data_IF_296877236996
#
_entry.id   IF_296877236996
#
_cell.length_a   1.000
_cell.length_b   1.000
_cell.length_c   1.000
_cell.angle_alpha   90.00
_cell.angle_beta   90.00
_cell.angle_gamma   90.00
#
_symmetry.space_group_name_H-M   'P 1'
#
loop_
_entity.id
_entity.type
_entity.pdbx_description
1 polymer ?
#
# COMPACT_ATOMS: atom_id res chain seq x y z
N UNK A 1 14.50 -25.68 -29.66
CA UNK A 1 14.08 -24.95 -28.78
C UNK A 1 14.57 -24.83 -27.43
N UNK A 2 15.28 -23.84 -27.08
CA UNK A 2 15.98 -23.19 -26.24
C UNK A 2 15.04 -23.56 -24.99
N UNK A 3 15.71 -24.27 -23.76
CA UNK A 3 14.90 -24.60 -22.84
C UNK A 3 14.33 -23.23 -22.20
N UNK A 4 12.97 -22.71 -22.10
CA UNK A 4 13.13 -21.22 -21.26
C UNK A 4 12.92 -21.47 -20.25
N UNK A 5 14.27 -20.61 -19.48
CA UNK A 5 14.91 -20.59 -18.19
C UNK A 5 13.44 -20.41 -17.40
N UNK A 6 12.90 -21.52 -16.09
CA UNK A 6 11.52 -21.21 -15.38
C UNK A 6 12.26 -20.00 -14.46
N UNK A 7 11.08 -19.35 -14.50
CA UNK A 7 11.35 -18.17 -13.06
C UNK A 7 9.96 -18.33 -12.69
N UNK A 8 9.50 -18.96 -11.63
CA UNK A 8 8.46 -19.47 -10.84
C UNK A 8 8.00 -17.14 -10.26
N UNK A 9 7.02 -16.93 -10.57
CA UNK A 9 6.51 -15.60 -9.82
C UNK A 9 6.52 -15.97 -8.23
N UNK A 10 6.86 -15.15 -7.68
CA UNK A 10 6.38 -14.86 -5.99
C UNK A 10 5.07 -14.18 -5.63
N UNK A 11 4.69 -15.02 -4.79
CA UNK A 11 3.53 -14.04 -3.83
C UNK A 11 2.99 -14.03 -2.50
N UNK A 12 2.78 -12.59 -2.20
CA UNK A 12 2.72 -11.94 -0.92
C UNK A 12 1.61 -11.70 -0.56
N UNK A 13 0.94 -12.57 -0.05
CA UNK A 13 -0.70 -13.21 0.57
C UNK A 13 -1.07 -11.66 1.55
N UNK A 14 -2.11 -10.79 0.79
CA UNK A 14 -2.48 -9.57 2.32
C UNK A 14 -3.56 -9.91 2.44
N UNK A 15 -4.38 -10.64 2.75
CA UNK A 15 -5.66 -11.22 3.50
C UNK A 15 -5.74 -10.73 4.55
N UNK A 16 -4.79 -10.88 5.11
CA UNK A 16 -4.67 -10.82 6.93
C UNK A 16 -4.32 -9.13 7.46
N UNK A 17 -3.73 -8.29 5.71
CA UNK A 17 -3.84 -6.87 6.47
C UNK A 17 -4.48 -6.11 5.51
N UNK A 18 -3.56 -5.87 3.78
CA UNK A 18 -4.12 -4.73 3.13
C UNK A 18 -5.41 -4.77 2.61
N UNK A 19 -6.41 -6.38 2.26
CA UNK A 19 -7.33 -6.49 1.42
C UNK A 19 -8.68 -6.04 2.55
N UNK A 20 -8.36 -6.87 3.95
CA UNK A 20 -9.46 -6.18 4.87
C UNK A 20 -9.22 -4.69 5.69
N UNK A 21 -8.18 -4.08 5.35
CA UNK A 21 -7.99 -3.02 5.41
C UNK A 21 -9.01 -1.95 4.63
N UNK A 22 -8.46 -2.60 3.66
CA UNK A 22 -9.17 -1.51 2.48
C UNK A 22 -10.77 -2.24 2.03
N UNK A 23 -11.19 -3.62 2.54
CA UNK A 23 -12.44 -3.69 2.68
C UNK A 23 -13.54 -3.76 3.65
N UNK A 24 -12.69 -4.31 4.58
CA UNK A 24 -13.43 -4.09 5.97
C UNK A 24 -13.28 -3.25 7.00
N UNK A 25 -12.57 -2.50 6.68
CA UNK A 25 -11.50 -1.03 7.45
C UNK A 25 -11.05 -1.74 8.37
N UNK A 26 -10.08 -2.58 8.23
CA UNK A 26 -9.75 -3.10 9.19
C UNK A 26 -9.81 -3.62 10.47
N UNK A 27 -11.19 -4.34 10.56
CA UNK A 27 -12.00 -4.99 10.83
C UNK A 27 -12.19 -6.39 11.36
N UNK A 28 -11.33 -7.52 10.18
CA UNK A 28 -11.17 -8.69 11.01
C UNK A 28 -10.46 -8.56 12.14
N UNK A 29 -10.90 -9.59 12.54
CA UNK A 29 -10.78 -9.99 14.11
C UNK A 29 -9.44 -10.84 14.49
N UNK A 30 -8.40 -11.26 15.55
CA UNK A 30 -7.56 -12.33 15.72
C UNK A 30 -7.86 -13.71 15.54
N UNK A 31 -9.24 -13.56 15.82
CA UNK A 31 -10.07 -15.04 16.23
C UNK A 31 -10.33 -15.35 14.51
N UNK A 32 -11.26 -14.60 13.97
CA UNK A 32 -11.51 -15.16 12.98
C UNK A 32 -9.82 -15.21 11.78
N UNK A 33 -8.88 -14.74 11.97
CA UNK A 33 -7.73 -15.16 11.20
C UNK A 33 -6.83 -16.56 11.62
N UNK A 34 -6.78 -16.62 13.09
CA UNK A 34 -6.35 -18.16 13.20
C UNK A 34 -6.70 -19.00 12.97
N UNK A 35 -7.80 -19.72 12.80
CA UNK A 35 -8.13 -21.00 11.87
C UNK A 35 -7.68 -21.50 10.65
N UNK A 36 -7.20 -20.35 9.64
CA UNK A 36 -7.02 -20.45 8.76
C UNK A 36 -5.56 -20.57 8.37
N UNK A 37 -4.57 -20.35 9.23
CA UNK A 37 -3.11 -19.84 8.94
C UNK A 37 -2.31 -21.41 8.70
N UNK A 38 -3.26 -22.65 9.24
CA UNK A 38 -2.48 -23.87 9.21
C UNK A 38 -2.39 -24.28 7.64
N UNK A 39 -3.52 -23.83 6.77
CA UNK A 39 -3.64 -23.99 5.67
C UNK A 39 -2.78 -23.26 4.91
N UNK A 40 -2.57 -21.59 4.90
CA UNK A 40 -2.19 -21.03 4.19
C UNK A 40 -0.95 -20.91 4.36
N UNK A 41 -0.28 -21.21 5.49
CA UNK A 41 1.22 -21.84 5.81
C UNK A 41 1.96 -23.04 4.84
N UNK A 42 0.78 -23.74 4.74
CA UNK A 42 1.35 -24.94 3.34
C UNK A 42 1.00 -24.34 1.83
N UNK A 43 0.29 -23.19 1.60
CA UNK A 43 0.97 -22.94 -0.20
C UNK A 43 1.77 -22.37 -0.76
N UNK A 44 2.75 -22.04 0.02
CA UNK A 44 4.36 -21.90 -0.33
C UNK A 44 4.35 -20.27 -1.13
N UNK A 45 3.35 -19.44 -0.22
CA UNK A 45 3.95 -18.19 -0.24
C UNK A 45 4.99 -17.65 0.15
N UNK A 46 5.64 -16.63 -0.22
CA UNK A 46 6.84 -15.90 -0.44
C UNK A 46 6.72 -15.13 1.28
N UNK A 47 5.50 -14.71 1.32
CA UNK A 47 5.43 -14.11 2.49
C UNK A 47 3.89 -13.37 2.95
N UNK A 48 3.34 -13.62 3.78
CA UNK A 48 1.96 -13.24 4.21
C UNK A 48 1.67 -11.79 4.95
N UNK A 49 1.68 -10.89 4.21
CA UNK A 49 1.14 -9.48 4.71
C UNK A 49 0.03 -9.41 6.10
N UNK A 50 0.31 -8.84 7.07
CA UNK A 50 -0.50 -9.42 8.52
C UNK A 50 -0.64 -8.44 9.51
N UNK A 51 0.40 -7.63 9.07
CA UNK A 51 0.49 -6.03 10.13
C UNK A 51 0.77 -5.31 10.15
N UNK A 52 0.86 -4.03 10.64
CA UNK A 52 1.09 -2.49 10.43
C UNK A 52 0.24 -1.71 11.24
N UNK A 53 0.42 -0.55 11.06
CA UNK A 53 0.05 0.80 11.46
C UNK A 53 -1.80 0.52 11.79
N UNK A 54 -2.53 0.92 10.57
CA UNK A 54 -4.15 0.40 10.65
C UNK A 54 -3.90 -0.70 11.60
N UNK A 55 -3.51 -1.80 11.46
CA UNK A 55 -3.88 -2.96 12.30
C UNK A 55 -4.04 -2.98 13.63
N UNK A 56 -2.45 -1.91 14.40
CA UNK A 56 -2.30 -1.58 15.63
C UNK A 56 -3.62 -0.74 16.17
N UNK A 57 -3.77 0.26 15.07
CA UNK A 57 -5.02 1.06 15.37
C UNK A 57 -6.11 0.84 15.30
N UNK A 58 -6.56 0.03 14.86
CA UNK A 58 -7.59 -0.65 15.05
C UNK A 58 -7.96 -2.15 15.94
N UNK A 59 -6.70 -3.03 16.42
CA UNK A 59 -6.84 -3.48 17.38
C UNK A 59 -7.09 -2.83 18.76
N UNK A 60 -6.67 -1.96 18.32
CA UNK A 60 -6.77 -0.81 20.39
C UNK A 60 -8.28 -0.30 19.87
N UNK A 61 -7.98 0.14 18.96
CA UNK A 61 -9.45 1.86 19.06
C UNK A 61 -11.40 0.64 18.58
N UNK A 62 -10.91 -0.44 17.93
CA UNK A 62 -12.61 -0.99 17.57
C UNK A 62 -12.01 -2.42 18.03
N UNK A 63 -11.46 -3.28 18.16
CA UNK A 63 -11.24 -4.70 18.23
C UNK A 63 -11.19 -5.19 19.54
N UNK A 64 -10.63 -3.71 20.62
CA UNK A 64 -10.07 -4.44 21.75
C UNK A 64 -9.63 -5.82 22.13
N UNK A 65 -8.40 -5.53 21.30
CA UNK A 65 -6.99 -6.71 20.86
C UNK A 65 -6.18 -6.12 21.12
N UNK A 66 -5.28 -6.62 21.67
CA UNK A 66 -3.75 -6.60 21.96
C UNK A 66 -2.89 -6.98 19.89
N UNK A 67 -2.25 -5.85 19.72
CA UNK A 67 -1.91 -6.05 18.68
C UNK A 67 -0.66 -6.84 18.75
N UNK A 68 0.27 -6.49 19.86
CA UNK A 68 1.64 -7.52 20.00
C UNK A 68 1.04 -8.63 19.60
N UNK A 69 0.25 -9.44 20.67
CA UNK A 69 -0.45 -10.44 20.61
C UNK A 69 -1.12 -11.07 19.91
N UNK A 70 -1.63 -10.38 19.15
CA UNK A 70 -2.19 -10.83 17.23
C UNK A 70 -1.09 -11.40 16.82
N UNK A 71 0.10 -10.73 16.85
CA UNK A 71 1.38 -10.87 15.40
C UNK A 71 1.67 -11.91 16.51
N UNK A 72 2.01 -12.28 17.53
CA UNK A 72 2.62 -13.86 18.38
C UNK A 72 1.77 -14.80 17.81
N UNK A 73 0.59 -14.40 17.90
CA UNK A 73 -0.45 -16.01 17.41
C UNK A 73 -0.28 -16.21 15.94
N UNK A 74 -0.42 -15.06 15.34
CA UNK A 74 -0.14 -15.58 13.74
C UNK A 74 1.52 -15.92 13.60
N UNK A 75 2.60 -15.52 14.26
CA UNK A 75 4.07 -16.58 13.80
C UNK A 75 3.68 -17.78 14.82
N UNK A 76 2.92 -17.54 15.58
CA UNK A 76 3.26 -19.18 16.52
C UNK A 76 1.89 -20.08 15.23
N UNK A 77 1.49 -19.68 14.61
CA UNK A 77 0.64 -20.85 13.08
C UNK A 77 1.79 -20.99 11.86
N UNK A 78 2.33 -19.48 11.64
CA UNK A 78 3.07 -19.46 10.37
C UNK A 78 4.21 -20.12 10.52
N UNK A 79 5.06 -21.29 10.31
CA UNK A 79 6.11 -21.88 10.39
C UNK A 79 6.82 -21.73 9.54
N UNK A 80 6.71 -21.92 8.13
CA UNK A 80 7.13 -21.71 7.04
C UNK A 80 6.80 -20.78 5.97
N UNK A 81 5.94 -19.94 6.21
CA UNK A 81 5.54 -18.27 5.57
C UNK A 81 6.80 -17.50 6.18
N UNK A 82 7.01 -16.12 5.41
CA UNK A 82 7.63 -14.82 5.84
C UNK A 82 6.36 -14.16 6.37
N UNK A 83 6.23 -13.60 7.76
CA UNK A 83 5.65 -12.40 8.18
C UNK A 83 5.96 -11.28 7.53
N UNK A 84 5.23 -10.39 6.96
CA UNK A 84 5.67 -9.33 6.61
C UNK A 84 4.48 -8.40 7.35
N UNK A 85 5.57 -6.75 7.60
CA UNK A 85 4.38 -5.82 7.56
C UNK A 85 5.10 -4.44 7.23
N UNK A 86 3.52 -3.52 7.16
CA UNK A 86 4.01 -2.21 6.48
C UNK A 86 4.09 -1.53 7.42
N UNK A 87 5.35 -0.51 7.22
CA UNK A 87 5.89 0.55 8.08
C UNK A 87 6.53 2.10 7.52
N UNK A 88 5.26 2.91 7.88
CA UNK A 88 5.50 4.08 7.64
C UNK A 88 7.16 4.88 7.93
N UNK A 89 7.84 4.87 7.70
CA UNK A 89 9.52 4.99 7.73
C UNK A 89 9.59 6.13 9.26
N UNK A 90 9.89 7.03 9.08
CA UNK A 90 10.01 7.84 10.52
C UNK A 90 8.65 7.75 11.16
N UNK A 91 7.28 7.95 10.70
CA UNK A 91 6.33 7.81 11.31
C UNK A 91 5.80 6.51 12.18
N UNK A 92 6.34 5.52 11.86
CA UNK A 92 6.51 4.45 12.19
C UNK A 92 4.54 3.69 12.04
N UNK A 93 3.55 4.39 13.25
CA UNK A 93 2.64 3.56 12.65
C UNK A 93 1.48 5.27 12.73
N UNK A 94 2.32 6.21 12.85
CA UNK A 94 1.28 7.51 13.04
C UNK A 94 1.78 8.39 12.10
N UNK A 95 1.38 9.67 11.78
CA UNK A 95 0.92 10.48 10.97
C UNK A 95 2.50 11.90 11.45
N UNK A 96 3.05 11.89 12.76
CA UNK A 96 4.21 12.37 12.32
C UNK A 96 5.34 11.60 12.66
N UNK A 97 6.72 12.73 12.54
CA UNK A 97 8.28 11.79 12.98
C UNK A 97 7.99 11.36 14.09
N UNK A 98 8.60 9.76 14.44
CA UNK A 98 8.96 9.82 15.98
C UNK A 98 10.87 10.00 15.98
N UNK A 99 11.27 10.12 17.26
CA UNK A 99 12.55 9.91 17.42
C UNK A 99 13.22 8.60 16.84
N UNK A 100 14.69 8.97 16.69
CA UNK A 100 15.41 7.55 16.29
C UNK A 100 15.49 6.58 16.84
N UNK A 101 15.43 6.48 18.28
CA UNK A 101 15.68 5.51 19.62
C UNK A 101 14.15 4.68 19.35
N UNK A 102 12.91 5.97 19.05
CA UNK A 102 11.79 5.22 19.03
C UNK A 102 11.44 4.28 17.99
N UNK A 103 12.04 4.20 16.93
CA UNK A 103 11.66 3.85 15.34
C UNK A 103 12.55 2.83 15.65
N UNK A 104 13.96 2.70 15.93
CA UNK A 104 14.71 1.68 16.24
C UNK A 104 14.20 0.45 17.05
N UNK A 105 13.74 0.46 18.32
CA UNK A 105 12.88 0.05 19.52
C UNK A 105 12.02 -0.69 19.04
N UNK A 106 10.73 0.31 18.12
CA UNK A 106 9.73 -0.30 17.35
C UNK A 106 10.01 -1.76 16.38
N UNK A 107 11.11 -1.15 15.45
CA UNK A 107 11.44 -2.51 14.55
C UNK A 107 12.65 -3.53 15.41
N UNK A 108 13.21 -3.52 16.49
CA UNK A 108 13.81 -3.99 17.33
C UNK A 108 12.41 -5.41 17.62
N UNK A 109 11.18 -4.70 18.58
CA UNK A 109 10.07 -5.33 18.93
C UNK A 109 8.92 -5.64 17.99
N UNK A 110 9.41 -5.09 17.00
CA UNK A 110 8.76 -5.81 15.61
C UNK A 110 8.87 -7.41 15.15
N UNK A 111 10.32 -7.35 14.94
CA UNK A 111 10.92 -8.74 14.42
C UNK A 111 11.11 -9.62 15.48
N UNK A 112 11.29 -9.00 16.66
CA UNK A 112 11.10 -10.23 18.15
C UNK A 112 10.07 -10.75 18.38
N UNK A 113 8.95 -10.47 17.48
CA UNK A 113 7.83 -10.71 18.03
C UNK A 113 7.50 -11.27 16.71
N UNK A 114 7.87 -11.43 15.52
CA UNK A 114 7.83 -12.43 14.18
C UNK A 114 7.92 -12.04 13.20
N UNK A 115 8.13 -10.48 12.90
CA UNK A 115 8.13 -10.25 11.50
C UNK A 115 9.11 -10.14 10.96
N UNK A 116 9.25 -11.29 9.67
CA UNK A 116 10.56 -11.33 8.68
C UNK A 116 10.72 -10.49 7.74
N UNK A 117 9.85 -9.89 7.57
CA UNK A 117 10.01 -8.41 6.32
C UNK A 117 9.13 -7.39 6.91
N UNK A 118 10.29 -6.05 7.12
CA UNK A 118 9.24 -4.84 7.43
C UNK A 118 9.60 -4.02 5.77
N UNK A 119 8.25 -3.63 5.21
CA UNK A 119 7.97 -3.11 4.21
C UNK A 119 7.93 -1.64 4.67
N UNK A 120 9.01 -1.12 4.02
CA UNK A 120 9.20 0.80 4.32
C UNK A 120 8.78 1.84 3.49
N UNK A 121 7.99 2.30 3.70
CA UNK A 121 7.74 3.93 2.85
C UNK A 121 7.61 4.98 3.36
N UNK A 122 8.05 6.02 2.61
CA UNK A 122 7.64 7.33 2.83
C UNK A 122 6.46 7.91 1.82
N UNK A 123 5.45 8.38 2.30
CA UNK A 123 4.80 9.30 1.60
C UNK A 123 4.93 10.14 0.37
N UNK A 124 6.35 11.21 0.52
CA UNK A 124 6.53 11.98 -0.05
C UNK A 124 7.78 11.03 -1.49
N UNK A 125 8.35 9.99 -0.76
CA UNK A 125 9.56 9.26 -1.58
C UNK A 125 10.55 9.46 -0.84
N UNK A 126 10.67 10.51 0.22
CA UNK A 126 12.12 11.07 0.97
C UNK A 126 12.46 9.85 1.37
N UNK A 127 14.14 9.31 0.87
CA UNK A 127 14.81 8.39 0.77
C UNK A 127 15.45 8.88 2.91
N UNK A 128 15.43 10.13 3.57
CA UNK A 128 16.06 10.40 4.17
C UNK A 128 15.32 9.98 5.72
N UNK A 129 14.10 10.03 5.31
CA UNK A 129 12.90 9.62 6.30
C UNK A 129 13.02 7.99 6.37
N UNK A 130 13.14 6.93 5.53
CA UNK A 130 13.70 5.73 5.83
C UNK A 130 15.17 5.25 6.47
N UNK A 131 16.03 5.91 6.60
CA UNK A 131 16.96 5.79 6.81
C UNK A 131 17.31 4.93 8.05
N UNK A 132 16.42 5.47 8.82
CA UNK A 132 16.61 4.91 10.81
C UNK A 132 15.97 3.62 10.74
N UNK A 133 14.77 3.24 9.94
CA UNK A 133 14.22 2.19 9.96
C UNK A 133 14.74 1.36 9.13
N UNK A 134 15.75 1.33 7.71
CA UNK A 134 16.55 0.67 7.35
C UNK A 134 17.72 -0.03 8.26
N UNK A 135 18.61 0.68 9.10
CA UNK A 135 19.45 0.65 9.95
C UNK A 135 18.93 -0.22 11.00
N UNK A 136 17.93 0.02 11.29
CA UNK A 136 17.64 -0.47 12.84
C UNK A 136 16.94 -2.10 12.21
N UNK A 137 16.45 -2.07 10.93
CA UNK A 137 15.91 -3.59 10.65
C UNK A 137 17.11 -4.49 10.03
N UNK A 138 18.64 -3.83 9.55
CA UNK A 138 19.41 -4.47 9.26
C UNK A 138 20.13 -4.78 10.51
N UNK A 139 19.82 -4.12 11.41
CA UNK A 139 20.73 -4.47 12.90
C UNK A 139 19.87 -6.05 13.36
N UNK A 140 18.78 -5.99 13.59
CA UNK A 140 18.03 -7.20 13.77
C UNK A 140 17.68 -8.40 13.01
N UNK A 141 18.70 -7.91 11.72
CA UNK A 141 18.90 -9.05 10.84
C UNK A 141 17.25 -9.57 9.94
N UNK A 142 16.91 -8.69 10.09
CA UNK A 142 15.16 -8.27 9.17
C UNK A 142 15.72 -8.35 7.84
N UNK A 143 14.45 -8.67 7.03
CA UNK A 143 14.66 -7.95 5.77
C UNK A 143 13.66 -6.64 5.33
N UNK A 144 15.05 -5.68 4.61
CA UNK A 144 14.14 -4.87 4.05
C UNK A 144 13.83 -4.56 3.20
N UNK A 145 12.59 -4.77 2.89
CA UNK A 145 12.22 -4.05 1.54
C UNK A 145 11.53 -2.17 1.64
N UNK A 146 12.08 -1.82 1.05
CA UNK A 146 11.53 -0.42 0.14
C UNK A 146 10.50 -0.25 -0.93
N UNK A 147 9.49 0.63 0.25
CA UNK A 147 8.37 0.70 -1.41
C UNK A 147 8.30 2.14 -1.63
N UNK A 148 8.27 2.33 -2.82
CA UNK A 148 7.92 3.31 -3.34
C UNK A 148 6.74 3.58 -3.82
N UNK A 149 5.98 5.07 -3.27
CA UNK A 149 5.06 5.30 -3.63
C UNK A 149 4.72 5.92 -4.76
N UNK A 150 3.78 5.05 -5.66
CA UNK A 150 3.99 5.23 -6.54
C UNK A 150 2.46 6.24 -7.08
N UNK A 151 3.14 7.37 -8.23
CA UNK A 151 2.18 8.00 -8.23
C UNK A 151 2.74 8.51 -10.16
N UNK A 152 1.97 9.67 -10.53
CA UNK A 152 1.53 10.06 -11.74
C UNK A 152 2.38 11.27 -11.98
N UNK A 153 2.39 11.95 -12.88
CA UNK A 153 3.08 13.50 -12.89
C UNK A 153 4.60 13.51 -13.68
N UNK A 154 5.05 14.54 -14.11
CA UNK A 154 5.79 15.14 -15.08
C UNK A 154 7.02 14.92 -14.21
N UNK A 155 6.94 14.97 -13.07
CA UNK A 155 8.29 14.26 -12.26
C UNK A 155 8.51 13.22 -12.04
N UNK A 156 7.59 11.91 -12.76
CA UNK A 156 8.26 10.81 -12.22
C UNK A 156 8.07 10.46 -13.18
N UNK A 157 9.33 10.36 -13.91
CA UNK A 157 9.77 10.00 -15.18
C UNK A 157 10.41 8.56 -15.05
N UNK A 158 10.46 7.96 -16.02
CA UNK A 158 11.02 6.24 -15.77
C UNK A 158 12.73 6.70 -15.22
N UNK A 159 13.13 7.45 -15.97
CA UNK A 159 14.78 8.24 -14.96
C UNK A 159 14.25 8.30 -13.51
N UNK A 160 13.24 8.91 -13.44
CA UNK A 160 12.95 9.49 -11.76
C UNK A 160 13.03 7.54 -10.99
N UNK A 161 12.78 7.15 -11.47
CA UNK A 161 12.33 5.61 -10.73
C UNK A 161 13.36 4.86 -10.94
N UNK A 162 14.41 4.81 -12.28
CA UNK A 162 15.39 4.10 -12.18
C UNK A 162 16.74 4.64 -11.36
N UNK A 163 16.29 5.68 -10.69
CA UNK A 163 17.90 6.94 -9.84
C UNK A 163 17.26 6.32 -8.23
N UNK A 164 15.89 6.38 -8.34
CA UNK A 164 15.78 6.60 -6.83
C UNK A 164 15.97 4.62 -6.43
N UNK A 165 15.80 3.69 -7.28
CA UNK A 165 15.79 2.66 -7.22
C UNK A 165 17.55 2.08 -6.85
N UNK A 166 18.13 3.12 -7.73
CA UNK A 166 19.89 2.65 -7.49
C UNK A 166 20.14 3.20 -5.62
N UNK A 167 19.59 4.41 -5.54
CA UNK A 167 19.50 4.84 -4.25
C UNK A 167 19.41 4.27 -3.23
N UNK A 168 18.08 3.02 -3.36
CA UNK A 168 17.78 2.10 -2.22
C UNK A 168 18.86 1.13 -2.63
N UNK A 169 18.99 0.66 -3.23
CA UNK A 169 19.93 -0.85 -3.45
C UNK A 169 21.40 -0.17 -2.96
N UNK A 170 21.86 1.32 -2.55
CA UNK A 170 23.00 1.78 -2.11
C UNK A 170 22.93 1.52 -0.76
N UNK A 171 21.20 1.95 -0.23
CA UNK A 171 21.24 2.00 1.03
C UNK A 171 21.00 0.63 1.68
N UNK A 172 21.22 -0.28 1.19
CA UNK A 172 21.51 -1.62 1.68
C UNK A 172 19.76 -2.44 2.03
N UNK A 173 18.88 -2.11 1.17
CA UNK A 173 17.95 -2.91 0.90
C UNK A 173 17.80 -3.92 0.42
N UNK A 174 16.70 -4.75 0.34
CA UNK A 174 17.23 -6.04 0.23
C UNK A 174 15.76 -6.71 -1.12
N UNK A 175 14.62 -5.49 -1.16
CA UNK A 175 13.97 -6.06 -2.15
C UNK A 175 13.21 -4.62 -2.36
N UNK A 176 12.52 -4.60 -3.76
CA UNK A 176 11.83 -2.57 -3.81
C UNK A 176 10.50 -2.99 -4.21
N UNK A 177 9.87 -2.48 -3.77
CA UNK A 177 8.36 -2.67 -4.17
C UNK A 177 7.94 -1.09 -4.94
N UNK A 178 7.35 -1.30 -5.68
CA UNK A 178 6.22 -0.32 -6.25
C UNK A 178 5.09 -0.30 -5.71
N UNK A 179 4.47 0.44 -4.89
CA UNK A 179 3.41 0.43 -3.99
C UNK A 179 2.22 1.39 -5.02
N UNK A 180 1.35 1.09 -5.64
CA UNK A 180 0.81 1.69 -6.19
C UNK A 180 -1.00 1.95 -5.79
N UNK A 181 -1.02 2.55 -4.61
CA UNK A 181 -2.00 2.68 -3.88
C UNK A 181 -3.20 3.25 -4.44
N UNK A 182 -3.28 3.63 -5.77
CA UNK A 182 -4.62 4.12 -5.95
C UNK A 182 -5.02 4.14 -7.60
N UNK A 183 -3.97 2.52 -7.85
CA UNK A 183 -4.38 1.79 -9.25
C UNK A 183 -4.18 2.40 -10.37
N UNK A 184 -2.82 3.12 -10.23
CA UNK A 184 -2.49 4.30 -11.47
C UNK A 184 -1.81 3.53 -12.35
N UNK A 185 -1.39 1.97 -12.27
CA UNK A 185 -0.20 1.72 -12.84
C UNK A 185 -0.75 0.41 -14.04
N UNK A 186 -0.78 1.46 -15.28
CA UNK A 186 -1.23 0.47 -15.92
C UNK A 186 -0.74 -0.73 -16.88
N UNK A 187 -1.34 -1.54 -17.48
CA UNK A 187 -0.63 -3.02 -18.13
C UNK A 187 1.10 -2.53 -18.66
N UNK A 188 0.80 -1.56 -19.98
CA UNK A 188 2.46 -1.34 -20.38
C UNK A 188 3.13 -0.68 -19.86
N UNK A 189 2.48 0.89 -18.69
CA UNK A 189 3.11 1.70 -18.24
C UNK A 189 4.54 0.41 -17.25
N UNK A 190 3.56 -0.52 -16.81
CA UNK A 190 4.37 -1.83 -15.92
C UNK A 190 5.75 -2.26 -16.56
N UNK A 191 4.78 -2.68 -17.78
CA UNK A 191 6.15 -3.21 -18.65
C UNK A 191 7.76 -2.47 -18.69
N UNK A 192 7.47 -1.28 -18.85
CA UNK A 192 7.90 -0.26 -19.60
C UNK A 192 9.04 0.12 -17.95
N UNK A 193 8.32 0.48 -17.14
CA UNK A 193 8.78 0.78 -15.59
C UNK A 193 9.78 -0.55 -14.94
N UNK A 194 8.83 -1.79 -15.20
CA UNK A 194 9.68 -2.81 -14.89
C UNK A 194 11.44 -3.23 -15.21
N UNK A 195 11.03 -3.19 -16.67
CA UNK A 195 12.53 -3.09 -17.58
C UNK A 195 13.61 -2.24 -17.19
N UNK A 196 12.88 -0.60 -16.95
CA UNK A 196 13.90 0.57 -16.70
C UNK A 196 14.58 0.13 -14.79
N UNK A 197 13.39 -0.54 -14.48
CA UNK A 197 14.46 -0.43 -12.94
C UNK A 197 15.22 -1.88 -12.45
N UNK A 198 14.99 -2.60 -13.51
CA UNK A 198 16.14 -3.79 -13.93
C UNK A 198 16.81 -3.75 -14.39
N UNK A 199 17.65 -2.28 -15.32
CA UNK A 199 18.75 -2.09 -15.25
C UNK A 199 19.33 -0.99 -14.32
N UNK A 200 18.35 -0.61 -13.25
CA UNK A 200 18.64 0.50 -12.12
C UNK A 200 19.05 -0.25 -11.52
N UNK A 201 18.71 -1.59 -11.04
CA UNK A 201 18.46 -1.83 -9.59
C UNK A 201 18.70 -3.92 -10.08
N UNK A 202 19.82 -4.35 -8.78
CA UNK A 202 19.62 -5.80 -9.25
C UNK A 202 19.00 -6.02 -7.73
N UNK A 203 18.08 -5.44 -7.22
CA UNK A 203 17.03 -5.85 -5.87
C UNK A 203 15.81 -6.92 -6.64
N UNK A 204 15.51 -7.56 -6.22
CA UNK A 204 14.75 -8.05 -6.40
C UNK A 204 12.95 -7.39 -6.42
N UNK A 205 12.13 -6.95 -7.53
CA UNK A 205 11.09 -5.82 -7.46
C UNK A 205 9.53 -6.74 -7.10
N UNK A 206 9.24 -6.06 -6.37
CA UNK A 206 7.47 -6.37 -5.68
C UNK A 206 6.98 -5.26 -6.18
N UNK A 207 5.53 -5.70 -7.52
CA UNK A 207 4.70 -4.55 -7.29
C UNK A 207 3.60 -4.62 -6.43
N UNK A 208 3.17 -4.16 -5.37
CA UNK A 208 1.53 -3.95 -5.01
C UNK A 208 0.73 -2.97 -6.10
N UNK A 209 -0.75 -3.03 -6.54
CA UNK A 209 -1.36 -2.64 -6.85
C UNK A 209 -2.80 -2.43 -6.62
N UNK A 210 -3.54 -1.69 -6.27
CA UNK A 210 -4.81 -1.43 -5.99
C UNK A 210 -5.90 -1.78 -7.28
N UNK A 211 -7.07 -2.43 -6.87
CA UNK A 211 -7.73 -2.78 -8.12
C UNK A 211 -8.60 -1.83 -9.15
N UNK A 212 -8.44 -0.24 -7.95
CA UNK A 212 -9.70 0.59 -8.38
C UNK A 212 -9.74 1.24 -9.50
N UNK A 213 -8.81 1.13 -10.42
CA UNK A 213 -9.09 0.69 -12.03
C UNK A 213 -9.16 0.23 -12.61
N UNK A 214 -9.77 -0.96 -12.50
CA UNK A 214 -10.09 -2.06 -12.76
C UNK A 214 -8.81 -2.88 -13.67
N UNK A 215 -7.40 -2.26 -13.59
CA UNK A 215 -6.42 -3.35 -14.79
C UNK A 215 -5.44 -3.71 -13.90
N UNK A 216 -5.24 -3.92 -12.91
CA UNK A 216 -4.48 -4.55 -11.50
C UNK A 216 -3.98 -5.90 -12.19
N UNK A 217 -4.99 -6.54 -12.69
CA UNK A 217 -4.25 -7.96 -12.92
C UNK A 217 -3.52 -8.14 -14.11
N UNK A 218 -4.19 -7.05 -15.19
CA UNK A 218 -3.29 -7.28 -16.60
C UNK A 218 -1.89 -6.52 -16.59
N UNK A 219 -1.89 -5.52 -15.20
CA UNK A 219 -0.75 -4.97 -15.18
C UNK A 219 0.36 -5.86 -14.46
N UNK A 220 -0.64 -6.85 -13.83
CA UNK A 220 0.69 -7.63 -12.87
C UNK A 220 0.83 -8.90 -13.96
N UNK A 221 0.53 -9.55 -14.93
CA UNK A 221 0.32 -9.49 -15.87
C UNK A 221 1.88 -9.33 -17.06
N UNK A 222 1.89 -7.95 -17.32
CA UNK A 222 2.66 -7.15 -18.31
C UNK A 222 4.00 -6.82 -17.50
N UNK A 223 3.97 -7.01 -15.42
CA UNK A 223 5.23 -6.84 -15.01
C UNK A 223 5.82 -8.15 -14.96
N UNK A 224 5.13 -9.33 -14.79
CA UNK A 224 5.84 -10.36 -14.28
C UNK A 224 6.56 -11.10 -16.10
N UNK A 225 5.66 -10.42 -17.04
CA UNK A 225 6.33 -10.66 -18.19
C UNK A 225 7.85 -9.87 -18.70
N UNK A 226 7.51 -8.71 -18.27
CA UNK A 226 9.10 -7.72 -18.24
C UNK A 226 9.92 -7.99 -16.91
N UNK A 227 9.72 -8.90 -15.61
CA UNK A 227 10.62 -10.08 -15.06
C UNK A 227 10.69 -9.21 -14.19
N UNK A 228 9.47 -8.69 -13.24
CA UNK A 228 8.81 -8.74 -12.01
C UNK A 228 8.76 -9.91 -11.31
N UNK A 229 9.54 -9.97 -10.30
CA UNK A 229 9.86 -11.32 -9.20
C UNK A 229 8.89 -11.21 -7.88
N UNK A 230 8.03 -10.15 -7.93
CA UNK A 230 6.72 -10.61 -6.49
C UNK A 230 5.83 -9.66 -7.04
N UNK A 231 4.51 -10.41 -6.51
CA UNK A 231 3.48 -9.38 -6.90
C UNK A 231 2.37 -9.84 -5.49
N UNK A 232 2.06 -8.94 -5.15
CA UNK A 232 0.73 -8.84 -4.28
C UNK A 232 -0.27 -8.92 -4.74
N UNK A 233 -1.03 -10.09 -3.98
CA UNK A 233 -2.32 -10.59 -4.05
C UNK A 233 -3.47 -10.73 -2.90
N UNK A 234 -4.69 -10.54 -2.94
CA UNK A 234 -5.50 -10.95 -1.83
C UNK A 234 -6.26 -12.26 -2.53
N UNK A 235 -6.77 -13.74 -1.44
CA UNK A 235 -7.91 -14.23 -1.70
C UNK A 235 -9.34 -13.55 -2.08
N UNK A 236 -9.59 -14.55 -3.14
CA UNK A 236 -10.98 -13.43 -4.00
C UNK A 236 -12.14 -13.67 -3.12
N UNK A 237 -12.22 -14.04 -1.95
CA UNK A 237 -13.18 -12.90 -1.25
C UNK A 237 -13.13 -11.94 -0.48
N UNK A 238 -12.17 -11.22 -0.42
CA UNK A 238 -11.30 -10.07 -0.01
C UNK A 238 -10.55 -9.70 -1.38
N UNK A 239 -10.38 -9.67 -2.18
CA UNK A 239 -9.69 -9.31 -3.79
C UNK A 239 -10.41 -7.91 -4.45
N UNK A 240 -10.02 -7.63 -5.60
CA UNK A 240 -10.61 -6.96 -6.28
C UNK A 240 -11.50 -5.39 -5.59
N UNK A 241 -11.90 -4.58 -6.63
CA UNK A 241 -12.23 -3.06 -5.86
C UNK A 241 -11.43 -2.26 -5.28
N UNK A 242 -11.26 -2.18 -4.23
CA UNK A 242 -10.43 -1.43 -3.58
C UNK A 242 -9.54 -2.09 -2.87
N UNK A 243 -8.98 -3.22 -3.10
CA UNK A 243 -7.94 -4.18 -2.47
C UNK A 243 -7.26 -4.71 -4.00
N UNK A 244 -6.40 -6.07 -3.90
CA UNK A 244 -5.68 -6.22 -4.78
C UNK A 244 -6.04 -7.42 -5.65
N UNK A 245 -5.56 -7.74 -6.71
CA UNK A 245 -5.99 -8.73 -7.64
C UNK A 245 -5.82 -10.33 -6.50
N UNK A 246 -6.91 -10.87 -7.48
CA UNK A 246 -7.52 -11.97 -6.74
C UNK A 246 -6.15 -13.49 -7.10
N UNK A 247 -5.66 -13.64 -5.61
CA UNK A 247 -4.84 -14.68 -5.53
C UNK A 247 -4.58 -15.92 -6.40
N UNK A 248 -5.94 -16.95 -6.51
CA UNK A 248 -6.53 -17.69 -7.28
C UNK A 248 -6.23 -17.49 -8.88
N UNK A 249 -6.43 -16.27 -8.96
CA UNK A 249 -7.25 -16.11 -10.31
C UNK A 249 -5.48 -15.84 -11.04
N UNK A 250 -4.37 -15.52 -10.41
CA UNK A 250 -3.03 -15.05 -10.76
C UNK A 250 -2.21 -16.20 -11.06
N UNK A 251 -2.72 -16.74 -9.83
CA UNK A 251 -2.16 -18.20 -9.77
C UNK A 251 -2.08 -19.34 -11.15
N UNK A 252 -3.63 -19.35 -11.69
CA UNK A 252 -4.04 -19.92 -12.51
C UNK A 252 -3.80 -19.26 -14.03
N UNK A 253 -3.71 -18.06 -14.15
CA UNK A 253 -3.09 -17.63 -14.72
C UNK A 253 -1.99 -17.29 -15.59
N UNK A 254 -0.93 -17.55 -14.51
CA UNK A 254 0.37 -18.21 -14.93
C UNK A 254 0.73 -19.34 -15.35
N UNK A 255 -0.37 -20.12 -14.62
CA UNK A 255 0.15 -21.82 -14.41
C UNK A 255 0.48 -22.27 -16.41
N UNK A 256 1.20 -23.22 -16.19
CA UNK A 256 1.77 -24.11 -17.16
C UNK A 256 2.70 -23.00 -18.28
N UNK A 257 3.15 -21.38 -17.40
CA UNK A 257 4.09 -20.65 -17.73
C UNK A 257 5.58 -20.97 -17.13
N UNK A 258 6.68 -19.88 -17.87
CA UNK A 258 7.90 -20.14 -17.28
C UNK A 258 7.52 -19.51 -15.48
N UNK A 259 6.26 -18.87 -15.37
CA UNK A 259 6.38 -17.96 -14.22
C UNK A 259 5.27 -18.82 -13.11
N UNK A 260 5.06 -19.68 -13.17
CA UNK A 260 3.94 -20.97 -13.00
C UNK A 260 4.56 -20.84 -11.41
N UNK A 261 3.63 -20.74 -10.32
CA UNK A 261 4.28 -20.74 -8.97
C UNK A 261 4.19 -22.41 -8.27
N UNK A 262 3.42 -23.20 -8.90
CA UNK A 262 3.37 -24.47 -8.71
C UNK A 262 2.37 -24.78 -7.44
N UNK A 263 1.53 -23.63 -7.43
CA UNK A 263 0.36 -23.56 -6.05
C UNK A 263 -0.36 -24.74 -6.38
N UNK A 264 -1.23 -25.36 -5.37
CA UNK A 264 -2.33 -25.85 -5.27
C UNK A 264 -3.70 -25.25 -5.21
N UNK A 265 -3.89 -25.63 -6.10
CA UNK A 265 -5.81 -24.49 -6.75
C UNK A 265 -6.91 -25.36 -5.50
N UNK A 266 -6.71 -26.60 -5.22
CA UNK A 266 -7.54 -26.95 -4.66
C UNK A 266 -7.68 -26.37 -2.44
N UNK A 267 -5.62 -26.21 -2.28
CA UNK A 267 -5.52 -25.83 -1.57
C UNK A 267 -6.35 -24.12 -1.19
N UNK A 268 -5.96 -23.89 -2.50
CA UNK A 268 -6.77 -22.08 -2.40
C UNK A 268 -8.00 -21.97 -2.58
N UNK A 269 -9.07 -22.97 -3.33
CA UNK A 269 -10.19 -22.77 -2.87
C UNK A 269 -10.68 -23.11 -1.22
N UNK A 270 -9.89 -24.08 -0.86
CA UNK A 270 -10.65 -24.49 0.77
C UNK A 270 -10.56 -23.36 1.65
N UNK A 271 -8.92 -21.91 0.98
CA UNK A 271 -8.86 -21.14 1.93
C UNK A 271 -9.68 -19.98 1.32
N UNK A 272 -10.33 -20.05 0.21
CA UNK A 272 -11.10 -18.90 -0.02
C UNK A 272 -12.51 -19.23 -0.08
N UNK A 273 -13.22 -20.53 0.38
CA UNK A 273 -14.32 -20.83 1.10
C UNK A 273 -14.10 -20.22 2.44
N UNK A 274 -13.32 -20.67 3.26
CA UNK A 274 -13.10 -19.87 4.63
C UNK A 274 -13.48 -18.40 4.55
N UNK A 275 -13.03 -17.47 3.87
CA UNK A 275 -12.97 -16.24 4.11
C UNK A 275 -14.44 -15.59 3.39
N UNK A 276 -14.97 -16.58 2.83
CA UNK A 276 -16.48 -16.46 1.85
C UNK A 276 -17.51 -16.12 2.74
N UNK A 277 -18.00 -16.61 4.01
CA UNK A 277 -18.87 -16.32 5.18
C UNK A 277 -18.41 -15.11 5.66
N UNK A 278 -17.15 -14.76 5.93
CA UNK A 278 -16.43 -13.47 6.42
C UNK A 278 -16.59 -12.18 5.81
N UNK A 279 -16.61 -12.17 4.55
CA UNK A 279 -17.55 -11.34 3.71
C UNK A 279 -18.54 -11.33 3.58
N UNK A 280 -19.36 -12.59 3.62
CA UNK A 280 -20.80 -12.77 3.61
C UNK A 280 -21.67 -11.41 4.74
N UNK A 281 -20.80 -12.11 5.96
CA UNK A 281 -21.39 -11.11 7.39
C UNK A 281 -20.97 -9.84 7.15
N UNK A 282 -19.97 -9.51 6.54
CA UNK A 282 -19.51 -8.12 6.93
C UNK A 282 -20.30 -7.27 5.22
N UNK A 283 -20.95 -8.05 4.47
CA UNK A 283 -21.91 -7.15 3.79
C UNK A 283 -22.86 -6.95 4.26
N UNK A 284 -23.79 -8.11 4.89
CA UNK A 284 -25.34 -8.34 5.70
C UNK A 284 -24.97 -7.15 6.92
N UNK A 285 -23.82 -6.76 8.13
CA UNK A 285 -23.59 -5.21 8.46
C UNK A 285 -23.77 -4.63 8.25
N UNK A 286 -22.97 -4.36 6.70
CA UNK A 286 -22.78 -3.18 6.50
C UNK A 286 -21.13 -2.43 6.46
N UNK A 287 -20.69 -3.47 7.13
CA UNK A 287 -19.11 -2.95 7.15
C UNK A 287 -18.52 -2.99 5.72
N UNK A 288 -18.74 -3.89 4.80
CA UNK A 288 -18.94 -4.31 3.67
C UNK A 288 -19.53 -3.09 2.55
N UNK A 289 -18.91 -2.22 2.36
CA UNK A 289 -19.52 -1.54 1.59
C UNK A 289 -19.61 -1.66 0.00
N UNK A 290 -20.70 -1.97 -0.53
CA UNK A 290 -20.71 -2.42 -1.80
C UNK A 290 -20.44 -1.98 -3.11
N UNK A 291 -20.40 -0.48 -2.70
CA UNK A 291 -19.67 0.27 -3.46
C UNK A 291 -17.97 0.40 -3.98
N UNK A 292 -17.20 -0.04 -2.78
CA UNK A 292 -15.94 -0.43 -2.58
C UNK A 292 -15.64 -1.54 -3.71
N UNK A 293 -16.62 -2.46 -3.50
CA UNK A 293 -16.22 -4.04 -4.87
C UNK A 293 -16.53 -3.31 -6.29
N UNK A 294 -16.79 -2.04 -6.23
CA UNK A 294 -16.95 -1.81 -8.24
C UNK A 294 -15.04 -1.82 -8.22
N UNK A 295 -15.19 -1.16 -9.89
CA UNK A 295 -14.10 -0.67 -10.45
C UNK A 295 -14.36 0.92 -11.14
N UNK A 296 -13.48 2.05 -11.10
CA UNK A 296 -13.79 3.14 -11.78
C UNK A 296 -12.68 3.66 -12.39
N UNK A 297 -12.28 3.27 -13.74
CA UNK A 297 -11.43 3.89 -14.46
C UNK A 297 -10.95 5.24 -14.49
N UNK A 298 -11.96 6.32 -14.07
CA UNK A 298 -12.26 7.58 -14.01
C UNK A 298 -10.80 8.17 -12.49
N UNK A 299 -10.70 7.18 -11.66
CA UNK A 299 -9.80 6.93 -10.55
C UNK A 299 -8.15 7.78 -11.17
N UNK A 300 -7.81 7.01 -12.64
CA UNK A 300 -6.40 7.18 -13.50
C UNK A 300 -6.53 8.79 -13.77
N UNK A 301 -7.31 9.88 -14.04
CA UNK A 301 -7.84 11.14 -13.90
C UNK A 301 -7.70 11.67 -12.71
N UNK A 302 -8.01 11.24 -11.79
CA UNK A 302 -8.21 12.30 -10.31
C UNK A 302 -7.10 11.70 -9.41
N UNK A 303 -6.11 10.61 -9.85
CA UNK A 303 -5.49 10.28 -8.73
C UNK A 303 -5.95 10.03 -7.62
N UNK A 304 -7.18 9.44 -7.48
CA UNK A 304 -7.20 9.37 -5.43
C UNK A 304 -7.43 8.11 -5.14
N UNK A 305 -6.86 7.50 -4.19
CA UNK A 305 -7.00 6.48 -3.45
C UNK A 305 -8.83 6.06 -3.26
N UNK A 306 -8.79 5.06 -3.29
CA UNK A 306 -10.48 4.96 -2.73
C UNK A 306 -11.12 4.95 -1.66
N UNK A 307 -10.13 4.80 -0.55
CA UNK A 307 -9.79 5.15 0.82
C UNK A 307 -9.83 6.82 1.46
N UNK A 308 -9.38 7.27 0.16
CA UNK A 308 -9.36 9.04 0.26
C UNK A 308 -11.24 9.60 0.18
N UNK A 309 -11.54 8.97 -0.73
CA UNK A 309 -12.81 9.58 -1.70
C UNK A 309 -13.95 8.97 -0.75
N UNK A 310 -13.71 8.12 0.38
CA UNK A 310 -14.60 7.74 1.23
C UNK A 310 -14.41 8.47 2.73
N UNK A 311 -13.50 9.39 2.55
CA UNK A 311 -13.52 10.08 3.62
C UNK A 311 -13.99 11.71 3.01
N UNK A 312 -13.28 12.27 1.79
CA UNK A 312 -14.04 12.97 1.02
C UNK A 312 -15.43 13.46 1.14
N UNK A 313 -16.39 11.93 0.88
CA UNK A 313 -17.80 11.99 1.03
C UNK A 313 -18.04 12.08 2.33
N UNK A 314 -17.74 12.23 3.41
CA UNK A 314 -18.02 12.11 4.85
C UNK A 314 -17.75 13.93 5.54
N UNK A 315 -16.45 13.93 5.05
CA UNK A 315 -16.10 15.64 5.75
C UNK A 315 -17.34 16.58 4.59
N UNK A 316 -17.77 16.43 3.57
CA UNK A 316 -18.68 16.96 2.37
C UNK A 316 -20.33 16.72 3.56
N UNK A 317 -20.25 15.86 3.53
CA UNK A 317 -21.77 15.12 4.41
C UNK A 317 -21.79 16.11 5.73
N UNK A 318 -21.01 15.79 6.27
CA UNK A 318 -20.92 16.97 8.09
C UNK A 318 -20.97 18.31 7.60
N UNK A 319 -20.44 18.64 6.30
CA UNK A 319 -20.66 20.26 6.32
C UNK A 319 -21.85 20.56 5.21
N UNK A 320 -22.70 19.60 5.06
CA UNK A 320 -23.84 19.94 4.65
C UNK A 320 -24.08 20.37 3.03
N UNK A 321 -22.67 19.66 2.59
CA UNK A 321 -22.05 20.17 1.31
C UNK A 321 -22.16 19.02 -0.03
N UNK A 322 -22.66 18.03 0.34
CA UNK A 322 -22.80 16.86 -0.22
C UNK A 322 -22.49 17.38 -2.20
N UNK A 323 -23.40 17.76 -2.42
CA UNK A 323 -23.11 18.32 -4.41
C UNK A 323 -22.07 19.04 -4.73
N UNK A 324 -20.91 19.87 -3.80
CA UNK A 324 -19.71 19.94 -3.95
C UNK A 324 -18.45 19.27 -4.32
N UNK A 325 -18.84 17.46 -4.27
CA UNK A 325 -18.01 16.53 -4.22
C UNK A 325 -17.30 16.77 -5.63
N UNK A 326 -17.74 16.93 -6.75
CA UNK A 326 -17.26 16.78 -8.16
C UNK A 326 -16.21 17.98 -7.45
N UNK A 327 -16.71 19.04 -7.40
CA UNK A 327 -15.66 20.26 -7.42
C UNK A 327 -14.16 19.77 -6.83
N UNK A 328 -14.95 18.97 -5.72
CA UNK A 328 -13.20 18.67 -4.51
C UNK A 328 -12.59 17.88 -5.31
N UNK A 329 -12.88 17.00 -5.98
CA UNK A 329 -11.97 16.20 -6.88
C UNK A 329 -11.54 16.80 -8.39
N UNK A 330 -11.98 17.70 -8.77
CA UNK A 330 -11.36 19.07 -9.34
C UNK A 330 -10.68 19.65 -9.14
N UNK A 331 -10.14 20.42 -7.81
CA UNK A 331 -9.78 20.46 -7.06
C UNK A 331 -8.17 20.05 -6.28
N UNK A 332 -8.18 18.66 -6.03
CA UNK A 332 -7.41 17.68 -5.98
C UNK A 332 -6.44 17.85 -5.98
N UNK A 333 -6.41 17.57 -7.56
CA UNK A 333 -5.11 18.00 -8.83
C UNK A 333 -4.38 19.28 -8.88
N UNK A 334 -4.94 20.48 -7.91
CA UNK A 334 -4.99 21.62 -7.94
C UNK A 334 -3.94 21.82 -6.82
N UNK A 335 -4.34 21.03 -5.91
CA UNK A 335 -3.95 21.43 -4.27
C UNK A 335 -2.71 20.35 -4.09
N UNK A 336 -2.77 19.34 -4.72
CA UNK A 336 -1.34 18.05 -5.26
C UNK A 336 -0.34 19.17 -5.71
N UNK A 337 -1.13 20.26 -7.29
CA UNK A 337 0.79 20.50 -7.61
C UNK A 337 1.08 21.75 -6.72
N UNK A 338 0.32 22.32 -6.21
CA UNK A 338 0.40 23.63 -5.56
C UNK A 338 1.41 23.03 -4.25
N UNK A 339 1.09 21.80 -3.68
CA UNK A 339 1.83 20.52 -2.89
C UNK A 339 3.23 20.28 -2.92
N UNK A 340 3.74 20.46 -4.44
CA UNK A 340 4.89 20.10 -4.61
C UNK A 340 5.08 18.40 -5.44
N UNK A 341 3.40 18.49 -6.05
CA UNK A 341 3.57 16.88 -6.79
C UNK A 341 3.24 16.19 -5.38
N UNK A 342 3.06 15.69 -4.25
CA UNK A 342 3.53 14.55 -3.47
C UNK A 342 2.59 13.21 -4.02
N UNK A 343 3.08 12.33 -4.08
CA UNK A 343 1.93 10.62 -4.18
C UNK A 343 0.99 10.98 -2.77
N UNK A 344 -0.35 10.17 -3.69
CA UNK A 344 -1.20 10.08 -2.65
C UNK A 344 -1.81 9.12 -2.08
N UNK A 345 -0.74 8.89 -0.90
CA UNK A 345 -0.97 7.83 -0.11
C UNK A 345 -0.62 8.52 1.35
N UNK A 346 -0.77 7.51 2.67
CA UNK A 346 -1.45 8.13 3.77
C UNK A 346 0.76 8.90 4.58
N UNK A 347 0.20 9.78 4.82
CA UNK A 347 -0.77 10.86 5.04
C UNK A 347 -0.77 12.28 3.95
N UNK A 348 -0.03 12.11 3.32
CA UNK A 348 -0.31 12.98 2.15
C UNK A 348 -1.49 13.09 1.14
N UNK A 349 -2.23 12.15 1.51
CA UNK A 349 -3.49 11.79 0.01
C UNK A 349 -4.87 12.42 1.62
N UNK A 350 -4.87 12.53 2.68
CA UNK A 350 -5.12 13.23 3.79
C UNK A 350 -5.11 14.42 3.85
N UNK A 351 -4.09 14.85 3.66
CA UNK A 351 -3.87 16.62 3.86
C UNK A 351 -3.89 16.85 2.40
N UNK A 352 -3.95 16.60 1.61
CA UNK A 352 -4.22 17.34 0.16
C UNK A 352 -5.71 17.11 -0.05
N UNK A 353 -6.46 15.83 0.62
CA UNK A 353 -7.81 15.77 0.39
C UNK A 353 -8.51 16.74 1.42
N UNK A 354 -7.77 16.82 2.83
CA UNK A 354 -8.75 18.03 3.42
C UNK A 354 -8.67 19.15 2.65
N UNK A 355 -7.32 19.66 2.48
CA UNK A 355 -7.24 21.24 1.55
C UNK A 355 -8.18 20.86 0.99
N UNK A 356 -8.02 20.41 0.25
CA UNK A 356 -9.44 20.57 -1.35
C UNK A 356 -10.58 20.59 -0.74
N UNK A 357 -11.04 19.88 0.26
CA UNK A 357 -12.31 20.07 0.57
C UNK A 357 -12.70 21.50 1.48
N UNK A 358 -11.28 21.87 2.19
CA UNK A 358 -11.72 23.23 2.71
C UNK A 358 -11.53 24.65 1.63
N UNK A 359 -10.76 24.39 0.53
CA UNK A 359 -10.67 25.13 -0.06
C UNK A 359 -12.05 25.43 -1.31
N UNK A 360 -12.39 24.41 -1.11
CA UNK A 360 -14.26 23.95 -1.51
C UNK A 360 -15.35 24.87 -0.61
N UNK A 361 -15.15 24.67 0.29
CA UNK A 361 -16.29 24.37 1.46
C UNK A 361 -16.26 26.18 1.33
N UNK A 362 -15.00 26.91 1.88
CA UNK A 362 -14.63 28.20 1.81
C UNK A 362 -14.99 29.11 0.93
N UNK A 363 -14.73 28.78 -0.30
CA UNK A 363 -15.35 29.55 -1.71
C UNK A 363 -14.10 30.31 -1.97
N UNK A 364 -13.18 30.11 -1.22
CA UNK A 364 -11.43 30.79 -2.02
C UNK A 364 -10.50 29.71 -1.03
N UNK A 365 -9.44 29.59 -2.19
CA UNK A 365 -8.30 28.78 -2.07
C UNK A 365 -7.15 29.26 -0.86
N UNK A 366 -6.99 28.47 0.30
CA UNK A 366 -6.17 28.53 0.83
C UNK A 366 -6.51 29.68 2.42
N UNK A 367 -8.17 29.79 2.16
CA UNK A 367 -8.98 30.49 3.17
C UNK A 367 -8.31 29.99 4.25
N UNK A 368 -9.31 28.49 4.25
CA UNK A 368 -9.22 27.86 5.32
C UNK A 368 -7.79 26.90 5.32
N UNK A 369 -6.89 26.55 6.19
CA UNK A 369 -6.14 25.73 6.36
C UNK A 369 -5.70 25.31 7.45
N UNK A 370 -6.01 23.37 7.36
CA UNK A 370 -5.36 22.57 8.35
C UNK A 370 -4.11 22.91 8.67
N UNK A 371 -4.11 22.11 9.94
CA UNK A 371 -2.63 22.30 10.57
C UNK A 371 -1.66 21.05 9.53
N UNK A 372 -1.91 20.27 9.32
CA UNK A 372 -0.96 19.39 8.54
C UNK A 372 -0.59 19.85 7.22
N UNK A 373 -1.65 20.58 6.69
CA UNK A 373 -1.48 21.61 5.44
C UNK A 373 -0.05 22.62 5.67
N UNK A 374 -0.08 22.97 6.76
CA UNK A 374 0.76 23.88 7.15
C UNK A 374 2.17 23.33 7.53
N UNK A 375 2.14 22.25 8.00
CA UNK A 375 2.97 21.44 8.93
C UNK A 375 3.72 20.75 7.24
N UNK A 376 3.05 20.78 6.34
CA UNK A 376 4.08 20.21 5.20
C UNK A 376 4.29 21.00 4.26
N UNK A 377 3.85 22.51 4.59
CA UNK A 377 4.54 23.11 3.76
C UNK A 377 5.62 24.03 4.56
N UNK A 378 6.04 23.78 5.78
CA UNK A 378 6.74 23.91 6.73
C UNK A 378 8.09 22.73 6.40
N UNK A 379 7.89 21.79 5.92
CA UNK A 379 8.72 20.65 5.67
C UNK A 379 8.55 19.27 6.78
N UNK A 380 7.97 19.64 7.38
CA UNK A 380 8.32 18.36 8.88
C UNK A 380 7.68 16.90 8.30
N UNK A 381 7.09 16.76 6.76
CA UNK A 381 7.44 15.87 6.60
C UNK A 381 8.39 15.03 5.53
N UNK A 382 9.10 16.27 5.04
CA UNK A 382 10.28 15.94 4.36
C UNK A 382 10.02 16.83 3.21
N UNK A 383 10.86 16.25 1.95
CA UNK A 383 11.02 17.08 0.51
C UNK A 383 10.19 16.13 0.13
N UNK A 384 9.41 17.18 -1.00
CA UNK A 384 8.46 16.70 -2.17
C UNK A 384 9.39 16.52 -3.21
N UNK A 385 9.24 16.04 -4.37
CA UNK A 385 9.83 15.63 -5.74
C UNK A 385 9.96 17.25 -6.17
N UNK A 386 8.80 17.86 -5.96
CA UNK A 386 8.82 19.67 -6.96
C UNK A 386 9.07 20.16 -5.64
N UNK A 387 9.30 21.91 -5.91
CA UNK A 387 9.27 22.57 -4.71
C UNK A 387 7.65 23.21 -4.62
N UNK A 388 7.32 23.51 -3.30
CA UNK A 388 5.95 23.72 -2.98
C UNK A 388 5.84 25.33 -3.86
N UNK A 389 4.28 25.48 -4.17
CA UNK A 389 4.04 26.94 -5.61
C UNK A 389 4.34 28.15 -4.10
N UNK A 390 5.64 28.88 -4.76
CA UNK A 390 6.03 30.11 -3.76
C UNK A 390 5.06 30.84 -3.11
N UNK A 391 4.00 31.46 -3.82
CA UNK A 391 2.81 31.84 -3.82
C UNK A 391 1.75 31.35 -2.46
N UNK A 392 1.60 29.86 -2.69
CA UNK A 392 0.79 29.19 -1.77
C UNK A 392 1.58 29.04 -0.68
N UNK A 393 3.01 28.67 -0.49
CA UNK A 393 3.25 28.70 0.71
C UNK A 393 3.71 29.37 1.84
N UNK A 394 3.69 31.42 1.00
CA UNK A 394 3.44 32.55 1.67
C UNK A 394 2.34 32.67 2.34
N UNK A 395 1.11 32.32 1.36
CA UNK A 395 -0.63 32.51 2.29
C UNK A 395 -0.32 31.19 3.60
N UNK A 396 -0.26 30.30 3.62
CA UNK A 396 -0.22 29.30 4.44
C UNK A 396 0.73 29.63 5.65
N UNK A 397 1.72 29.43 5.25
CA UNK A 397 2.92 29.89 6.25
C UNK A 397 2.77 31.38 6.67
#
# INVERSE_FOLDING_TARGET
MAEVQKKPVKIVETVLRDAHQSLLATRMTTEQMLPIVDKMDKVGYYAVECWGGATFDSCLRFLKEDPWERLRKLRAGFKNTKLQMLFRGQNILGYNHYADDVVEYFVQKSIANGIDIIRIFDCLNDIRNLETAVKATKKEKGHVQIALSYTLGDAYTLDYWKNIAREIEDMGADSLCIKDMAGLLTPYHAEELVKVLKEGTKLPIDIHTHYTSGVASMTYLKAVEAGCDIIDCAMSPLAMGTSQPATEVMVETFRGTPYDTGYDQDLLAEIADYFTPIREEALKSGLLNPKVLGVDIKTLRYQVPGGMLSNLVSQLKEAGQENKYRQVLEEIPRVRKDFGEPPLVTPSSQIVGTQAVMNVISGERYKLVPKESKKLMMGEFGKTVKPFNPEVQKTII
#
